data_IF_311540889794
#
_entry.id   IF_311540889794
#
_cell.length_a   1.000
_cell.length_b   1.000
_cell.length_c   1.000
_cell.angle_alpha   90.00
_cell.angle_beta   90.00
_cell.angle_gamma   90.00
#
_symmetry.space_group_name_H-M   'P 1'
#
loop_
_entity.id
_entity.type
_entity.pdbx_description
1 polymer ?
#
# COMPACT_ATOMS: atom_id res chain seq x y z
N UNK A 1 2.24 30.37 -0.01
CA UNK A 1 2.06 28.89 0.38
C UNK A 1 2.20 28.53 1.79
N UNK A 2 1.46 28.90 2.48
CA UNK A 2 1.45 28.34 4.30
C UNK A 2 2.03 27.02 4.06
N UNK A 3 2.90 26.93 5.13
CA UNK A 3 3.66 25.94 5.69
C UNK A 3 2.84 24.78 5.55
N UNK A 4 1.36 24.45 5.94
CA UNK A 4 0.92 23.57 6.07
C UNK A 4 0.21 23.05 4.70
N UNK A 5 0.34 23.60 3.61
CA UNK A 5 -0.12 23.17 2.40
C UNK A 5 1.05 22.43 1.81
N UNK A 6 2.50 22.95 1.91
CA UNK A 6 3.52 22.36 1.51
C UNK A 6 3.76 20.76 2.29
N UNK A 7 3.72 20.85 3.40
CA UNK A 7 3.23 19.67 4.29
C UNK A 7 2.35 18.38 3.55
N UNK A 8 1.16 18.81 3.29
CA UNK A 8 -0.19 18.66 2.64
C UNK A 8 0.35 17.98 0.99
N UNK A 9 0.64 18.71 0.18
CA UNK A 9 1.35 18.55 -1.13
C UNK A 9 2.50 17.20 -0.58
N UNK A 10 3.38 17.74 -0.19
CA UNK A 10 4.48 16.38 0.31
C UNK A 10 3.51 15.03 0.75
N UNK A 11 2.48 15.02 1.54
CA UNK A 11 1.83 14.20 1.55
C UNK A 11 1.20 13.32 0.72
N UNK A 12 0.57 14.37 -0.37
CA UNK A 12 -0.26 14.13 -1.68
C UNK A 12 0.89 13.16 -2.59
N UNK A 13 2.32 13.59 -2.69
CA UNK A 13 2.94 13.35 -3.63
C UNK A 13 3.74 11.74 -2.78
N UNK A 14 3.69 11.48 -1.53
CA UNK A 14 4.08 10.70 -0.89
C UNK A 14 3.34 9.65 -1.24
N UNK A 15 1.68 9.25 -1.18
CA UNK A 15 0.61 8.81 -1.07
C UNK A 15 0.83 8.29 -2.92
N UNK A 16 1.09 9.40 -3.52
CA UNK A 16 0.44 9.06 -5.19
C UNK A 16 1.90 8.03 -5.62
N UNK A 17 3.14 8.06 -4.70
CA UNK A 17 3.96 7.09 -5.36
C UNK A 17 3.99 5.94 -4.81
N UNK A 18 3.14 5.68 -3.39
CA UNK A 18 3.08 4.13 -2.86
C UNK A 18 1.48 3.92 -3.62
N UNK A 19 0.49 4.19 -4.26
CA UNK A 19 -0.50 3.64 -4.58
C UNK A 19 -0.33 3.38 -5.67
N UNK A 20 0.68 3.99 -6.97
CA UNK A 20 1.19 3.69 -7.81
C UNK A 20 1.84 2.12 -7.67
N UNK A 21 3.29 2.43 -6.56
CA UNK A 21 3.56 1.02 -6.26
C UNK A 21 3.04 0.53 -6.39
N UNK A 22 1.49 0.59 -5.17
CA UNK A 22 0.37 -1.06 -5.24
C UNK A 22 -0.05 -1.48 -6.32
N UNK A 23 -0.18 -0.45 -7.24
CA UNK A 23 -0.99 -0.39 -8.96
C UNK A 23 -0.16 -1.27 -9.48
N UNK A 24 1.39 -1.23 -9.49
CA UNK A 24 2.36 -1.93 -10.22
C UNK A 24 2.56 -3.56 -9.86
N UNK A 25 2.66 -3.21 -8.51
CA UNK A 25 3.20 -4.47 -7.81
C UNK A 25 2.51 -5.41 -7.38
N UNK A 26 1.35 -5.01 -7.04
CA UNK A 26 0.17 -6.16 -6.49
C UNK A 26 0.50 -6.38 -4.83
N UNK A 27 0.95 -5.80 -4.34
CA UNK A 27 1.89 -5.71 -2.85
C UNK A 27 0.60 -6.07 -1.80
N UNK A 28 -0.54 -5.37 -2.33
CA UNK A 28 -1.51 -5.17 -1.49
C UNK A 28 -2.47 -6.01 -1.70
N UNK A 29 -2.87 -6.29 -2.63
CA UNK A 29 -4.07 -6.98 -3.88
C UNK A 29 -3.74 -7.52 -4.95
N UNK A 30 -4.28 -8.45 -5.31
CA UNK A 30 -4.51 -8.89 -6.41
C UNK A 30 -5.71 -8.75 -7.14
N UNK A 31 -6.35 -7.77 -7.38
CA UNK A 31 -7.71 -7.81 -7.60
C UNK A 31 -7.32 -6.74 -8.49
N UNK A 32 -7.48 -6.70 -9.93
CA UNK A 32 -7.59 -5.48 -11.08
C UNK A 32 -8.17 -4.69 -10.45
N UNK A 33 -9.68 -4.55 -9.72
CA UNK A 33 -10.21 -3.55 -9.70
C UNK A 33 -9.46 -2.59 -8.73
N UNK A 34 -8.75 -3.10 -7.55
CA UNK A 34 -8.34 -2.40 -6.42
C UNK A 34 -7.28 -2.00 -6.98
N UNK A 35 -5.69 -2.52 -7.80
CA UNK A 35 -5.19 -1.91 -8.63
C UNK A 35 -5.72 -0.82 -9.63
N UNK A 36 -6.78 -0.54 -10.07
CA UNK A 36 -7.07 0.75 -10.70
C UNK A 36 -7.58 1.56 -9.87
N UNK A 37 -8.42 1.06 -9.34
CA UNK A 37 -8.60 2.20 -8.25
C UNK A 37 -7.58 2.95 -7.23
N UNK A 38 -6.09 2.51 -7.06
CA UNK A 38 -5.10 2.53 -6.29
C UNK A 38 -4.46 3.61 -7.49
N UNK A 39 -4.63 3.24 -8.70
CA UNK A 39 -4.18 4.20 -10.19
C UNK A 39 -4.69 5.03 -10.26
N UNK A 40 -6.43 5.22 -10.59
CA UNK A 40 -7.17 6.45 -9.95
C UNK A 40 -6.91 7.15 -9.11
N UNK A 41 -6.64 6.90 -7.76
CA UNK A 41 -6.41 7.93 -6.61
C UNK A 41 -4.94 8.47 -6.44
N UNK A 42 -4.04 7.42 -7.41
CA UNK A 42 -2.75 8.25 -7.15
C UNK A 42 -2.53 9.47 -8.60
N UNK A 43 -3.69 9.45 -9.55
CA UNK A 43 -3.86 10.19 -10.28
C UNK A 43 -4.21 11.82 -9.92
N UNK A 44 -5.21 11.14 -8.96
CA UNK A 44 -6.23 12.62 -8.10
C UNK A 44 -5.19 13.02 -7.03
N UNK A 45 -4.19 12.51 -6.33
CA UNK A 45 -3.68 12.91 -5.45
C UNK A 45 -2.50 13.75 -6.47
N UNK A 46 -1.79 13.32 -7.47
CA UNK A 46 -0.94 13.84 -7.87
C UNK A 46 -1.26 15.07 -8.96
N UNK A 47 -2.43 14.73 -9.34
CA UNK A 47 -3.13 15.71 -9.80
C UNK A 47 -3.60 17.12 -9.29
N UNK A 48 -4.37 17.02 -7.81
CA UNK A 48 -4.39 17.77 -6.77
C UNK A 48 -3.07 18.64 -6.37
N UNK A 49 -1.84 17.26 -5.92
CA UNK A 49 -0.51 18.15 -5.66
C UNK A 49 -0.34 19.33 -6.83
N UNK A 50 -0.41 19.04 -8.08
CA UNK A 50 0.32 20.07 -8.86
C UNK A 50 -0.87 21.03 -9.01
N UNK A 51 -1.62 21.20 -9.09
CA UNK A 51 -2.68 22.18 -8.62
C UNK A 51 -2.51 23.19 -7.75
N UNK A 52 -2.30 22.62 -6.60
CA UNK A 52 -2.36 23.08 -5.06
C UNK A 52 -0.40 24.23 -5.78
N UNK A 53 0.64 23.52 -5.91
CA UNK A 53 1.96 23.97 -6.36
C UNK A 53 1.89 24.78 -7.46
N UNK A 54 0.96 24.82 -8.92
CA UNK A 54 0.78 25.90 -9.38
C UNK A 54 -0.52 27.27 -9.19
N UNK A 55 -1.14 26.97 -8.91
CA UNK A 55 -1.86 27.97 -8.10
C UNK A 55 -1.48 28.54 -6.91
N UNK A 56 -0.36 28.00 -6.05
CA UNK A 56 0.21 28.77 -4.92
C UNK A 56 -0.82 29.37 -3.86
N UNK A 57 -1.92 28.40 -4.21
CA UNK A 57 -2.95 29.07 -2.84
C UNK A 57 -2.77 28.65 -1.90
N UNK A 58 -3.24 29.70 -0.47
CA UNK A 58 -2.98 29.72 0.63
C UNK A 58 -4.36 29.28 1.38
N UNK A 59 -5.39 29.71 0.75
CA UNK A 59 -6.41 28.44 1.00
C UNK A 59 -6.70 27.63 -0.12
N UNK A 60 -6.66 26.25 0.36
CA UNK A 60 -6.40 25.13 -0.82
C UNK A 60 -8.12 24.74 -1.06
N UNK A 61 -8.89 24.71 -2.17
CA UNK A 61 -9.69 23.86 -2.17
C UNK A 61 -9.45 22.36 -2.21
N UNK A 62 -9.48 21.97 -1.16
CA UNK A 62 -9.18 20.64 -1.44
C UNK A 62 -10.01 19.89 -2.13
N UNK A 63 -9.84 19.46 -3.52
CA UNK A 63 -11.06 18.10 -3.85
C UNK A 63 -11.10 17.33 -2.80
N UNK A 64 -12.60 17.32 -2.37
CA UNK A 64 -12.97 16.05 -1.08
C UNK A 64 -12.09 14.83 -1.04
N UNK A 65 -12.11 13.92 -2.55
CA UNK A 65 -11.81 12.39 -2.50
C UNK A 65 -10.15 12.94 -2.82
N UNK A 66 -9.69 13.80 -2.42
CA UNK A 66 -8.34 13.63 -2.70
C UNK A 66 -7.55 13.72 -1.00
N UNK A 67 -8.64 14.26 0.07
CA UNK A 67 -8.17 14.05 1.66
C UNK A 67 -8.56 12.99 2.03
N UNK A 68 -9.08 12.01 0.90
CA UNK A 68 -8.98 10.62 1.39
C UNK A 68 -7.57 9.83 1.07
N UNK A 69 -7.04 10.46 0.13
CA UNK A 69 -5.79 9.47 -0.94
C UNK A 69 -4.61 8.86 0.52
N UNK A 70 -4.15 10.00 1.61
CA UNK A 70 -3.12 9.46 2.41
C UNK A 70 -3.67 8.23 2.88
N UNK A 71 -5.00 8.27 3.75
CA UNK A 71 -5.72 6.91 4.45
C UNK A 71 -5.93 5.67 3.71
N UNK A 72 -6.41 5.81 2.68
CA UNK A 72 -6.44 4.38 1.65
C UNK A 72 -4.79 3.88 1.04
N UNK A 73 -4.09 4.87 1.29
CA UNK A 73 -2.81 4.49 0.79
C UNK A 73 -1.73 3.96 1.92
N UNK A 74 -2.25 4.27 3.02
CA UNK A 74 -2.00 3.63 4.24
C UNK A 74 -2.81 2.44 4.77
N UNK A 75 -3.96 2.24 4.69
CA UNK A 75 -4.86 1.52 4.69
C UNK A 75 -4.10 -0.45 3.59
N UNK A 76 -3.73 0.35 2.02
CA UNK A 76 -3.23 -0.57 1.71
C UNK A 76 -1.63 -1.37 1.61
N UNK A 77 -0.85 0.09 2.40
CA UNK A 77 0.17 -0.45 2.89
C UNK A 77 0.34 -1.79 4.01
N UNK A 78 -0.58 -1.69 5.14
CA UNK A 78 -1.20 -2.05 6.01
C UNK A 78 -1.66 -3.62 5.87
N UNK A 79 -1.90 -3.63 4.74
CA UNK A 79 -2.69 -5.20 3.99
C UNK A 79 -1.35 -5.89 3.45
N UNK A 80 -0.82 -5.15 2.29
CA UNK A 80 0.59 -5.46 2.07
C UNK A 80 1.40 -6.10 2.78
N UNK A 81 1.93 -5.85 3.89
CA UNK A 81 2.69 -6.27 5.04
C UNK A 81 2.40 -7.32 5.75
N UNK A 82 0.63 -7.41 6.22
CA UNK A 82 0.15 -8.13 6.59
C UNK A 82 -0.07 -9.75 6.27
N UNK A 83 -0.16 -9.52 4.56
CA UNK A 83 -0.31 -10.57 3.67
C UNK A 83 1.35 -11.28 3.51
N UNK A 84 2.41 -10.38 3.78
CA UNK A 84 3.56 -10.64 3.70
C UNK A 84 4.20 -11.51 5.08
N UNK A 85 3.56 -11.45 5.88
CA UNK A 85 3.62 -12.12 7.53
C UNK A 85 2.73 -13.62 7.41
N UNK A 86 1.28 -13.55 6.75
CA UNK A 86 0.94 -14.49 6.63
C UNK A 86 1.86 -15.15 5.56
N UNK A 87 1.94 -14.83 4.24
CA UNK A 87 2.91 -15.99 3.52
C UNK A 87 4.24 -16.13 4.50
N UNK A 88 4.62 -15.99 5.00
CA UNK A 88 5.77 -16.33 6.19
C UNK A 88 5.08 -17.15 7.28
N UNK A 89 4.24 -16.95 7.99
CA UNK A 89 4.00 -17.67 8.68
C UNK A 89 3.40 -19.33 8.32
N UNK A 90 2.65 -18.88 6.69
CA UNK A 90 2.80 -20.35 6.60
C UNK A 90 3.82 -21.23 5.89
N UNK A 91 4.78 -20.41 5.17
CA UNK A 91 6.14 -21.21 4.56
C UNK A 91 6.68 -22.05 5.97
N UNK A 92 7.08 -21.37 7.52
CA UNK A 92 7.36 -21.81 8.92
C UNK A 92 6.28 -23.14 9.06
N UNK A 93 5.29 -23.29 9.05
CA UNK A 93 4.32 -24.00 9.48
C UNK A 93 4.74 -25.33 8.56
N UNK A 94 4.82 -24.51 7.32
CA UNK A 94 5.08 -25.81 5.81
C UNK A 94 6.59 -26.78 6.22
N UNK A 95 7.63 -25.93 6.69
CA UNK A 95 8.83 -26.70 7.22
C UNK A 95 8.96 -27.18 8.44
N UNK A 96 7.84 -26.82 9.57
CA UNK A 96 7.69 -27.41 10.70
C UNK A 96 6.87 -29.01 10.21
N UNK A 97 5.70 -28.88 9.34
CA UNK A 97 5.28 -30.06 9.11
C UNK A 97 5.69 -31.21 8.61
N UNK A 98 6.88 -30.85 7.28
CA UNK A 98 7.83 -31.21 6.67
C UNK A 98 8.91 -32.25 7.69
N UNK A 99 9.07 -31.40 8.96
CA UNK A 99 10.22 -31.83 9.74
C UNK A 99 9.22 -32.88 10.59
N UNK A 100 7.95 -32.72 11.28
CA UNK A 100 7.71 -33.92 11.66
C UNK A 100 7.19 -34.78 11.27
N UNK A 101 7.23 -34.92 9.72
CA UNK A 101 6.89 -35.79 9.21
C UNK A 101 7.99 -37.09 8.45
N UNK A 102 9.19 -36.18 8.48
CA UNK A 102 10.64 -37.01 8.24
C UNK A 102 10.68 -37.58 10.07
N UNK A 103 10.89 -36.67 10.96
CA UNK A 103 10.93 -37.46 12.17
C UNK A 103 10.15 -38.44 12.70
N UNK A 104 8.41 -38.84 11.86
CA UNK A 104 8.21 -39.73 12.22
C UNK A 104 7.94 -40.85 11.36
N UNK A 105 8.60 -40.84 10.14
CA UNK A 105 8.95 -41.60 9.73
C UNK A 105 10.58 -42.51 9.74
N UNK A 106 11.15 -41.30 10.67
CA UNK A 106 12.51 -41.89 11.09
C UNK A 106 12.42 -42.99 12.30
N UNK A 107 11.27 -42.42 13.03
CA UNK A 107 10.87 -43.55 14.22
C UNK A 107 10.72 -44.83 13.76
N UNK A 108 9.90 -44.85 12.77
CA UNK A 108 9.52 -46.44 11.88
C UNK A 108 10.42 -47.10 11.27
N UNK A 109 11.76 -46.68 10.74
CA UNK A 109 12.90 -46.92 10.45
C UNK A 109 13.39 -48.32 11.27
N UNK A 110 13.90 -47.91 12.61
CA UNK A 110 14.04 -49.11 13.64
C UNK A 110 13.19 -49.79 14.12
#
# INVERSE_FOLDING_TARGET
MSVVIVLYVVVLVASAALLLGVAVTSFATTSVVDRLLAAFFALCAAGNAWHLIRTGADHGVVFVPAFFVPFYAGYKLYRGFRHREERRADRAAGKQAVAAAEEWRASRRW
#
